data_IF_738714117101
#
_entry.id   IF_738714117101
#
_cell.length_a   1.000
_cell.length_b   1.000
_cell.length_c   1.000
_cell.angle_alpha   90.00
_cell.angle_beta   90.00
_cell.angle_gamma   90.00
#
_symmetry.space_group_name_H-M   'P 1'
#
loop_
_entity.id
_entity.type
_entity.pdbx_description
1 polymer ?
#
# COMPACT_ATOMS: atom_id res chain seq x y z
N UNK A 1 11.27 -7.66 18.05
CA UNK A 1 10.94 -7.99 17.02
C UNK A 1 8.98 -8.18 17.25
N UNK A 2 8.76 -8.63 17.68
CA UNK A 2 7.19 -9.24 17.26
C UNK A 2 6.14 -8.10 17.32
N UNK A 3 6.22 -6.59 17.69
CA UNK A 3 5.77 -5.12 17.96
C UNK A 3 5.88 -4.71 16.35
N UNK A 4 6.51 -4.89 16.09
CA UNK A 4 6.74 -3.96 14.62
C UNK A 4 6.37 -4.74 13.56
N UNK A 5 6.34 -6.39 13.42
CA UNK A 5 5.58 -7.27 12.96
C UNK A 5 4.46 -7.05 13.23
N UNK A 6 3.59 -7.14 14.22
CA UNK A 6 2.15 -6.94 14.52
C UNK A 6 1.44 -5.31 14.03
N UNK A 7 2.94 -4.50 14.29
CA UNK A 7 2.08 -3.04 13.56
C UNK A 7 2.30 -3.11 12.06
N UNK A 8 3.33 -3.46 11.17
CA UNK A 8 3.34 -3.76 9.80
C UNK A 8 1.87 -4.48 9.66
N UNK A 9 1.51 -5.88 9.93
CA UNK A 9 0.59 -6.46 9.93
C UNK A 9 -0.76 -5.45 9.51
N UNK A 10 -0.99 -5.02 10.96
CA UNK A 10 -2.40 -4.27 11.08
C UNK A 10 -2.16 -2.92 10.06
N UNK A 11 -1.32 -2.35 9.58
CA UNK A 11 -1.10 -1.48 8.41
C UNK A 11 -1.55 -2.22 7.24
N UNK A 12 -1.09 -3.27 6.46
CA UNK A 12 -1.30 -3.66 5.77
C UNK A 12 -2.86 -4.09 5.36
N UNK A 13 -3.28 -4.46 6.93
CA UNK A 13 -5.13 -5.19 6.61
C UNK A 13 -5.53 -3.86 6.61
N UNK A 14 -5.23 -2.84 7.36
CA UNK A 14 -5.84 -1.28 7.38
C UNK A 14 -5.30 -0.64 5.74
N UNK A 15 -4.55 -0.38 4.96
CA UNK A 15 -4.33 -0.54 3.84
C UNK A 15 -5.31 -1.28 2.56
N UNK A 16 -5.10 -2.60 2.78
CA UNK A 16 -6.01 -3.51 1.70
C UNK A 16 -7.61 -3.00 2.40
N UNK A 17 -8.17 -2.83 3.07
CA UNK A 17 -9.43 -2.56 3.24
C UNK A 17 -9.73 -0.89 2.51
N UNK A 18 -8.91 0.18 3.08
CA UNK A 18 -8.88 1.49 2.41
C UNK A 18 -9.28 1.42 0.72
N UNK A 19 -8.37 0.25 0.10
CA UNK A 19 -8.44 0.29 -1.23
C UNK A 19 -9.84 -0.39 -1.50
N UNK A 20 -10.65 -1.63 -1.02
CA UNK A 20 -11.72 -2.25 -0.83
C UNK A 20 -12.81 -1.04 -0.91
N UNK A 21 -12.74 0.00 0.05
CA UNK A 21 -13.43 1.21 0.57
C UNK A 21 -13.97 1.69 -0.94
N UNK A 22 -12.15 2.31 -1.48
CA UNK A 22 -12.24 2.97 -2.60
C UNK A 22 -13.14 2.52 -3.61
N UNK A 23 -12.70 1.53 -3.82
CA UNK A 23 -13.96 0.45 -4.81
C UNK A 23 -15.04 0.50 -4.47
N UNK A 24 -15.91 0.34 -3.32
CA UNK A 24 -17.22 0.20 -3.04
C UNK A 24 -17.84 1.84 -3.34
N UNK A 25 -16.79 2.81 -2.91
CA UNK A 25 -17.74 4.47 -2.47
C UNK A 25 -17.16 4.65 -4.54
N UNK A 26 -16.23 3.76 -5.09
CA UNK A 26 -16.26 4.17 -7.00
C UNK A 26 -18.18 4.09 -7.17
N UNK A 27 -18.41 2.36 -7.03
CA UNK A 27 -19.34 1.97 -7.11
C UNK A 27 -20.95 2.30 -6.52
N UNK A 28 -20.67 2.91 -5.63
CA UNK A 28 -22.06 4.00 -5.09
C UNK A 28 -21.78 5.18 -5.48
N UNK A 29 -21.19 5.59 -6.42
CA UNK A 29 -21.11 7.35 -6.74
C UNK A 29 -20.38 8.45 -6.13
N UNK A 30 -20.28 8.04 -4.72
CA UNK A 30 -19.91 8.33 -3.43
C UNK A 30 -18.01 9.16 -3.71
N UNK A 31 -17.87 10.43 -3.34
CA UNK A 31 -16.52 11.11 -3.32
C UNK A 31 -15.40 9.74 -3.47
N UNK A 32 -14.64 9.56 -4.06
CA UNK A 32 -13.33 9.15 -4.39
C UNK A 32 -12.29 9.51 -3.47
N UNK A 33 -11.78 8.47 -2.70
CA UNK A 33 -10.25 8.43 -1.97
C UNK A 33 -8.82 8.71 -2.91
N UNK A 34 -8.54 10.12 -2.67
CA UNK A 34 -7.24 11.19 -2.96
C UNK A 34 -6.02 9.48 -3.32
N UNK A 35 -5.71 9.83 -4.95
CA UNK A 35 -4.82 8.80 -4.91
C UNK A 35 -3.49 8.73 -4.63
N UNK A 36 -3.26 10.33 -3.68
CA UNK A 36 -2.08 10.45 -2.68
C UNK A 36 -2.19 9.64 -1.42
N UNK A 37 -3.18 9.91 -1.04
CA UNK A 37 -3.84 9.26 0.40
C UNK A 37 -3.46 7.79 0.20
N UNK A 38 -3.80 6.59 -0.73
CA UNK A 38 -3.60 5.73 -1.01
C UNK A 38 -2.14 5.11 -0.94
N UNK A 39 -1.23 6.32 -2.10
CA UNK A 39 -0.01 5.58 -1.98
C UNK A 39 0.96 6.38 -0.74
N UNK A 40 0.47 7.21 0.05
CA UNK A 40 0.92 7.29 1.31
C UNK A 40 0.90 6.55 2.19
N UNK A 41 -0.20 5.66 2.52
CA UNK A 41 -0.53 4.34 2.66
C UNK A 41 0.74 2.98 2.62
N UNK A 42 0.47 3.43 1.03
CA UNK A 42 1.28 2.21 1.05
C UNK A 42 3.23 2.66 1.09
N UNK A 43 3.31 3.88 1.44
CA UNK A 43 4.80 4.43 1.89
C UNK A 43 5.21 4.03 3.39
N UNK A 44 3.99 4.49 3.99
CA UNK A 44 4.13 4.40 5.44
C UNK A 44 3.94 3.05 5.88
N UNK A 45 3.91 1.83 5.24
CA UNK A 45 3.92 0.33 5.61
C UNK A 45 3.16 -0.95 5.15
N UNK A 46 1.94 -0.04 3.87
CA UNK A 46 0.97 -0.79 3.73
C UNK A 46 1.54 -1.46 2.22
N UNK A 47 2.45 -1.50 2.08
CA UNK A 47 2.39 -1.43 0.26
C UNK A 47 2.30 -2.67 -0.42
N UNK A 48 2.64 -3.81 1.10
CA UNK A 48 2.06 -5.44 0.45
C UNK A 48 0.27 -5.49 0.33
N UNK A 49 -0.41 -4.92 1.61
CA UNK A 49 -1.60 -4.58 1.26
C UNK A 49 -2.27 -3.56 0.70
N UNK A 50 -1.51 -2.78 0.26
CA UNK A 50 -1.91 -1.95 -1.00
C UNK A 50 -1.84 -2.77 -2.42
N UNK A 51 -0.67 -3.49 -2.57
CA UNK A 51 -0.64 -4.36 -3.80
C UNK A 51 -1.61 -5.24 -4.20
N UNK A 52 -1.78 -6.12 -2.90
CA UNK A 52 -2.62 -7.08 -2.68
C UNK A 52 -4.38 -6.55 -3.23
N UNK A 53 -4.82 -5.46 -2.35
CA UNK A 53 -5.79 -5.04 -2.62
C UNK A 53 -6.07 -4.32 -4.37
N UNK A 54 -5.36 -3.38 -4.68
CA UNK A 54 -5.16 -3.52 -6.22
C UNK A 54 -5.08 -4.90 -7.67
N UNK A 55 -4.60 -5.82 -7.05
CA UNK A 55 -4.43 -6.49 -7.90
C UNK A 55 -6.47 -7.90 -7.03
N UNK A 56 -6.25 -7.90 -6.01
CA UNK A 56 -7.26 -8.48 -5.71
C UNK A 56 -8.74 -7.87 -6.40
N UNK A 57 -8.65 -6.56 -6.02
CA UNK A 57 -10.28 -5.57 -6.31
C UNK A 57 -9.66 -5.45 -7.66
N UNK A 58 -8.87 -5.26 -8.10
CA UNK A 58 -8.83 -5.24 -10.33
C UNK A 58 -8.80 -3.75 -10.00
N UNK A 59 -8.52 -2.61 -9.40
CA UNK A 59 -9.44 -1.15 -8.86
C UNK A 59 -7.79 -0.45 -9.40
N UNK A 60 -8.04 0.45 -10.14
CA UNK A 60 -6.89 0.76 -10.83
C UNK A 60 -5.52 0.44 -11.45
N UNK A 61 -5.80 -1.13 -12.02
CA UNK A 61 -4.46 -1.37 -12.68
C UNK A 61 -4.04 -0.51 -14.13
N UNK A 62 -4.61 0.00 -14.75
CA UNK A 62 -4.58 0.51 -15.79
C UNK A 62 -4.29 1.72 -15.07
N UNK A 63 -4.24 3.29 -14.26
CA UNK A 63 -3.55 4.08 -13.93
C UNK A 63 -2.11 3.88 -14.16
N UNK A 64 -1.29 4.53 -14.69
CA UNK A 64 -0.02 4.74 -14.67
C UNK A 64 0.95 5.02 -13.62
N UNK A 65 0.15 5.87 -12.85
CA UNK A 65 0.62 6.16 -11.42
C UNK A 65 0.69 4.78 -10.19
N UNK A 66 -0.23 4.54 -10.25
CA UNK A 66 -0.45 3.15 -9.57
C UNK A 66 0.41 1.83 -9.99
N UNK A 67 0.41 1.28 -11.09
CA UNK A 67 0.97 0.23 -11.99
C UNK A 67 2.47 0.40 -11.62
N UNK A 68 2.92 2.03 -11.78
CA UNK A 68 4.37 2.18 -11.22
C UNK A 68 5.26 2.26 -9.74
N UNK A 69 4.12 3.57 -9.39
CA UNK A 69 4.52 4.02 -8.19
C UNK A 69 4.35 2.62 -6.94
N UNK A 70 3.68 2.11 -7.29
CA UNK A 70 3.67 0.73 -5.72
C UNK A 70 4.45 -0.10 -6.28
N UNK A 71 4.88 -0.71 -7.12
CA UNK A 71 5.96 -1.50 -6.91
C UNK A 71 7.51 -0.32 -6.76
N UNK A 72 7.60 0.86 -7.49
CA UNK A 72 8.85 1.73 -6.99
C UNK A 72 8.69 1.61 -5.35
N UNK A 73 7.31 2.02 -4.82
CA UNK A 73 7.44 2.24 -3.17
C UNK A 73 7.99 0.51 -2.91
N UNK A 74 7.57 -0.17 -3.06
CA UNK A 74 8.10 -2.01 -2.75
C UNK A 74 9.02 -1.73 -2.51
N UNK A 75 10.23 -1.47 -3.56
CA UNK A 75 11.54 -1.69 -4.09
C UNK A 75 12.43 -0.71 -2.96
N UNK A 76 11.49 0.68 -3.04
CA UNK A 76 12.33 1.63 -2.25
C UNK A 76 12.09 1.40 -0.86
N UNK A 77 11.55 0.71 -0.09
CA UNK A 77 11.43 0.15 0.78
C UNK A 77 11.94 -0.74 1.38
N UNK A 78 11.92 -2.52 0.15
CA UNK A 78 12.30 -3.19 0.57
C UNK A 78 14.23 -2.85 0.34
N UNK A 79 15.02 -1.76 0.08
CA UNK A 79 15.94 -1.42 -0.29
C UNK A 79 16.46 -0.81 0.95
N UNK A 80 15.69 0.47 1.55
CA UNK A 80 15.79 1.11 2.85
C UNK A 80 15.65 0.01 3.69
N UNK A 81 15.15 -0.95 4.00
CA UNK A 81 14.71 -1.74 4.81
C UNK A 81 16.23 -2.94 4.70
N UNK A 82 16.80 -2.69 3.87
CA UNK A 82 18.05 -3.86 3.57
C UNK A 82 19.05 -2.82 4.10
N UNK A 83 19.37 -1.75 3.85
CA UNK A 83 20.26 -1.13 4.27
C UNK A 83 20.35 -0.64 5.60
N UNK A 84 18.91 -0.32 6.21
CA UNK A 84 18.84 -0.46 7.87
C UNK A 84 19.56 -1.56 8.33
N UNK A 85 19.32 -2.69 8.16
CA UNK A 85 19.82 -4.07 8.56
C UNK A 85 21.10 -4.29 8.12
N UNK A 86 21.62 -3.63 6.90
CA UNK A 86 23.22 -3.54 6.69
C UNK A 86 23.78 -2.54 7.71
N UNK A 87 23.65 -1.66 8.48
CA UNK A 87 24.30 -0.49 8.83
C UNK A 87 23.53 -0.73 10.71
N UNK A 88 23.06 -1.28 10.73
CA UNK A 88 22.66 -1.42 12.20
C UNK A 88 23.42 -2.67 13.05
N UNK A 89 24.28 -3.75 12.22
CA UNK A 89 25.70 -4.39 12.52
C UNK A 89 26.78 -3.86 12.87
#
# INVERSE_FOLDING_TARGET
MNIILGYLLAVNIATFFLYGIDKYKAKKGRWRISEATLLMMAVIGGSIGAWAGMRLLHHKTMHKKFKYGIPIIIILQVALAVYLLTNIE
#
